data_IF_341107001118
#
_entry.id   IF_341107001118
#
_cell.length_a   1.000
_cell.length_b   1.000
_cell.length_c   1.000
_cell.angle_alpha   90.00
_cell.angle_beta   90.00
_cell.angle_gamma   90.00
#
_symmetry.space_group_name_H-M   'P 1'
#
loop_
_entity.id
_entity.type
_entity.pdbx_description
1 polymer ?
#
# COMPACT_ATOMS: atom_id res chain seq x y z
N UNK A 1 38.58 43.56 12.87
CA UNK A 1 37.73 43.19 11.51
C UNK A 1 37.23 44.85 11.25
N UNK A 2 37.80 45.40 10.48
CA UNK A 2 37.25 46.85 10.51
C UNK A 2 36.02 46.98 9.91
N UNK A 3 35.19 48.06 9.93
CA UNK A 3 33.73 47.87 9.60
C UNK A 3 33.90 47.90 7.46
N UNK A 4 34.94 48.19 7.02
CA UNK A 4 35.70 48.22 5.70
C UNK A 4 35.31 46.44 5.38
N UNK A 5 36.29 45.72 6.17
CA UNK A 5 36.32 44.13 5.97
C UNK A 5 34.78 43.92 6.12
N UNK A 6 33.44 44.60 6.73
CA UNK A 6 32.96 43.52 6.29
C UNK A 6 31.99 44.06 5.33
N UNK A 7 31.56 45.40 4.74
CA UNK A 7 31.01 46.20 3.39
C UNK A 7 32.46 44.92 2.32
N UNK A 8 33.25 44.71 2.25
CA UNK A 8 33.83 44.19 1.21
C UNK A 8 33.46 43.27 1.05
N UNK A 9 33.19 42.25 2.27
CA UNK A 9 32.79 40.56 2.50
C UNK A 9 31.46 41.10 2.11
N UNK A 10 30.66 41.83 2.12
CA UNK A 10 28.89 41.79 1.84
C UNK A 10 28.92 42.17 0.39
N UNK A 11 30.08 42.98 -0.53
CA UNK A 11 30.06 43.13 -2.01
C UNK A 11 30.42 41.94 -2.75
N UNK A 12 31.62 41.03 -2.08
CA UNK A 12 32.06 39.96 -2.63
C UNK A 12 31.07 38.78 -2.43
N UNK A 13 30.12 38.60 -1.64
CA UNK A 13 29.31 37.70 -1.35
C UNK A 13 28.05 38.32 -2.38
N UNK A 14 27.42 39.06 -2.86
CA UNK A 14 26.03 39.50 -3.59
C UNK A 14 26.39 39.06 -5.22
N UNK A 15 28.42 39.52 -4.95
CA UNK A 15 28.57 39.12 -6.77
C UNK A 15 28.89 37.88 -7.57
N UNK A 16 29.30 36.99 -6.30
CA UNK A 16 29.10 35.61 -6.31
C UNK A 16 28.21 34.63 -5.99
N UNK A 17 26.89 35.08 -5.70
CA UNK A 17 25.91 34.31 -6.03
C UNK A 17 24.98 34.74 -7.07
N UNK A 18 25.18 33.32 -8.28
CA UNK A 18 24.12 33.79 -8.95
C UNK A 18 22.76 33.83 -9.18
N UNK A 19 21.95 35.44 -9.11
CA UNK A 19 20.61 35.75 -8.83
C UNK A 19 19.88 33.99 -9.98
N UNK A 20 19.25 32.83 -8.79
CA UNK A 20 19.00 31.83 -9.49
C UNK A 20 17.03 32.57 -9.93
N UNK A 21 16.40 32.49 -11.14
CA UNK A 21 15.72 32.80 -11.45
C UNK A 21 14.69 32.48 -10.54
N UNK A 22 13.47 32.84 -10.08
CA UNK A 22 12.38 32.80 -8.95
C UNK A 22 11.56 31.53 -9.31
N UNK A 23 12.06 30.33 -7.97
CA UNK A 23 10.53 29.40 -8.30
C UNK A 23 9.99 28.76 -8.95
N UNK A 24 9.10 29.78 -9.17
CA UNK A 24 7.54 29.47 -9.80
C UNK A 24 7.79 29.57 -11.65
N UNK A 25 8.91 30.06 -12.04
CA UNK A 25 9.02 29.75 -13.21
C UNK A 25 9.48 28.61 -13.92
N UNK A 26 10.26 27.64 -12.65
CA UNK A 26 10.68 26.31 -13.00
C UNK A 26 9.46 25.62 -12.46
N UNK A 27 8.39 25.33 -11.33
CA UNK A 27 7.26 24.73 -11.35
C UNK A 27 6.41 25.21 -12.53
N UNK A 28 5.89 26.37 -13.08
CA UNK A 28 5.46 26.38 -14.40
C UNK A 28 6.00 25.39 -15.25
N UNK A 29 7.35 25.37 -15.79
CA UNK A 29 7.71 24.23 -16.82
C UNK A 29 7.55 22.95 -16.65
N UNK A 30 7.67 22.70 -15.09
CA UNK A 30 6.87 21.38 -14.53
C UNK A 30 5.39 21.06 -14.49
N UNK A 31 4.69 22.00 -14.04
CA UNK A 31 3.25 21.99 -14.43
C UNK A 31 2.77 21.64 -16.26
N UNK A 32 3.73 22.21 -16.77
CA UNK A 32 3.22 22.16 -18.64
C UNK A 32 3.81 20.91 -18.80
N UNK A 33 4.60 20.41 -18.26
CA UNK A 33 5.02 19.05 -18.92
C UNK A 33 4.21 18.25 -17.73
N UNK A 34 3.96 18.03 -17.10
CA UNK A 34 2.93 16.93 -16.40
C UNK A 34 1.16 17.35 -17.08
N UNK A 35 0.97 18.32 -17.46
CA UNK A 35 -0.30 18.35 -18.22
C UNK A 35 -0.56 17.66 -19.48
N UNK A 36 0.75 18.25 -21.06
CA UNK A 36 0.97 17.46 -21.61
C UNK A 36 1.24 16.11 -21.97
N UNK A 37 1.77 15.62 -20.62
CA UNK A 37 1.86 14.13 -20.19
C UNK A 37 0.38 13.53 -20.20
N UNK A 38 -0.36 14.39 -19.15
CA UNK A 38 -1.62 13.80 -19.11
C UNK A 38 -2.63 14.00 -20.56
N UNK A 39 -2.60 15.16 -21.84
CA UNK A 39 -3.39 14.80 -22.30
C UNK A 39 -3.10 14.11 -23.59
N UNK A 40 -1.38 13.53 -23.68
CA UNK A 40 -1.27 12.74 -24.70
C UNK A 40 -1.64 11.40 -24.17
N UNK A 41 -2.65 11.16 -23.01
CA UNK A 41 -2.77 9.89 -22.33
C UNK A 41 -4.12 9.43 -22.99
N UNK A 42 -4.95 11.03 -22.79
CA UNK A 42 -6.22 10.63 -23.25
C UNK A 42 -6.86 10.52 -24.37
N UNK A 43 -5.64 10.68 -25.61
CA UNK A 43 -6.27 10.59 -26.94
C UNK A 43 -5.90 9.29 -27.70
N UNK A 44 -5.74 7.89 -26.96
CA UNK A 44 -5.24 6.85 -27.60
C UNK A 44 -6.65 6.17 -27.37
N UNK A 45 -7.78 6.12 -26.59
CA UNK A 45 -8.61 5.78 -26.18
C UNK A 45 -10.07 5.98 -26.79
N UNK A 46 -10.04 6.03 -28.41
CA UNK A 46 -10.86 6.37 -29.18
C UNK A 46 -11.24 6.00 -30.65
N UNK A 47 -11.92 3.82 -30.27
CA UNK A 47 -11.08 3.27 -31.71
C UNK A 47 -11.72 1.92 -30.99
N UNK A 48 -13.34 1.76 -31.34
CA UNK A 48 -13.84 0.37 -32.25
C UNK A 48 -13.61 -0.85 -31.10
N UNK A 49 -14.44 -1.89 -30.68
CA UNK A 49 -15.95 -2.30 -31.62
C UNK A 49 -16.83 -3.35 -29.96
N UNK A 50 -17.83 -2.67 -30.71
CA UNK A 50 -18.90 -3.27 -31.46
C UNK A 50 -18.98 -5.19 -30.23
N UNK A 51 -20.72 -5.09 -29.88
CA UNK A 51 -21.13 -6.39 -29.46
C UNK A 51 -21.18 -7.63 -30.06
N UNK A 52 -21.15 -8.50 -28.93
CA UNK A 52 -21.76 -9.55 -28.87
C UNK A 52 -22.61 -9.96 -28.00
N UNK A 53 -24.12 -10.00 -28.21
CA UNK A 53 -25.15 -10.62 -26.64
C UNK A 53 -25.73 -12.07 -27.22
N UNK A 54 -25.84 -13.30 -26.58
CA UNK A 54 -26.60 -14.78 -26.46
C UNK A 54 -26.17 -15.66 -25.07
N UNK A 55 -26.75 -15.34 -24.02
CA UNK A 55 -27.78 -16.63 -24.04
C UNK A 55 -27.21 -18.36 -23.71
N UNK A 56 -27.71 -18.92 -22.80
CA UNK A 56 -28.10 -20.18 -22.52
C UNK A 56 -28.53 -20.36 -21.71
N UNK A 57 -29.98 -20.60 -21.41
CA UNK A 57 -30.85 -21.04 -20.14
C UNK A 57 -31.23 -22.61 -20.14
N UNK A 58 -31.51 -23.11 -18.77
CA UNK A 58 -32.27 -24.53 -18.80
C UNK A 58 -31.72 -25.59 -18.51
N UNK A 59 -31.18 -26.60 -17.55
CA UNK A 59 -32.88 -26.73 -17.11
C UNK A 59 -32.16 -27.23 -15.74
N UNK A 60 -33.80 -26.65 -15.02
CA UNK A 60 -33.80 -27.66 -13.45
C UNK A 60 -34.36 -29.14 -13.83
N UNK A 61 -34.03 -30.17 -12.62
CA UNK A 61 -34.91 -31.46 -12.23
C UNK A 61 -34.41 -31.69 -11.07
N UNK A 62 -35.31 -32.36 -10.52
CA UNK A 62 -35.42 -32.54 -8.79
C UNK A 62 -35.08 -34.06 -8.59
N UNK A 63 -34.79 -33.97 -7.14
CA UNK A 63 -35.04 -35.08 -6.20
C UNK A 63 -35.02 -36.49 -6.29
N UNK A 64 -33.68 -36.69 -5.33
CA UNK A 64 -34.07 -38.08 -4.18
C UNK A 64 -33.13 -38.87 -4.02
N UNK A 65 -32.70 -39.18 -2.77
CA UNK A 65 -31.49 -40.18 -2.75
C UNK A 65 -30.50 -39.63 -0.84
N UNK A 66 -31.35 -40.35 -0.10
CA UNK A 66 -30.49 -40.13 1.19
C UNK A 66 -29.16 -41.11 1.42
N UNK A 67 -28.68 -40.65 1.86
CA UNK A 67 -26.96 -41.18 2.79
C UNK A 67 -26.75 -39.92 3.71
N UNK A 68 -27.06 -40.20 5.32
CA UNK A 68 -26.91 -39.71 6.48
C UNK A 68 -24.73 -39.32 6.33
N UNK A 69 -24.40 -38.63 5.68
CA UNK A 69 -23.34 -38.12 6.11
C UNK A 69 -22.68 -37.59 7.43
N UNK A 70 -22.07 -37.71 7.92
CA UNK A 70 -21.81 -37.09 9.13
C UNK A 70 -21.57 -35.63 9.38
N UNK A 71 -22.60 -35.48 9.88
CA UNK A 71 -22.80 -33.80 10.22
C UNK A 71 -21.21 -33.50 10.59
N UNK A 72 -20.92 -32.47 9.78
CA UNK A 72 -20.05 -31.32 9.86
C UNK A 72 -20.61 -30.31 10.68
N UNK A 73 -20.67 -30.66 12.18
CA UNK A 73 -20.67 -29.68 12.68
C UNK A 73 -19.66 -28.33 12.86
N UNK A 74 -20.31 -26.86 12.36
CA UNK A 74 -19.00 -26.29 12.42
C UNK A 74 -18.35 -26.33 13.98
N UNK A 75 -17.02 -26.37 13.31
CA UNK A 75 -16.52 -26.10 15.06
C UNK A 75 -17.45 -24.97 15.90
N UNK A 76 -17.69 -24.76 16.99
CA UNK A 76 -18.26 -23.75 17.67
C UNK A 76 -17.41 -23.00 17.75
N UNK A 77 -17.82 -21.84 17.47
CA UNK A 77 -17.08 -20.37 16.95
C UNK A 77 -16.32 -20.19 18.88
N UNK A 78 -14.61 -20.78 18.29
CA UNK A 78 -13.62 -20.18 18.95
C UNK A 78 -13.38 -19.07 18.14
N UNK A 79 -13.65 -17.81 18.34
CA UNK A 79 -13.22 -16.82 18.04
C UNK A 79 -11.37 -16.71 17.55
N UNK A 80 -10.92 -17.48 16.74
CA UNK A 80 -9.59 -17.71 16.69
C UNK A 80 -9.59 -16.61 15.75
N UNK A 81 -8.66 -15.56 16.31
CA UNK A 81 -7.97 -14.83 15.48
C UNK A 81 -7.06 -15.16 14.57
N UNK A 82 -7.14 -15.36 13.25
CA UNK A 82 -5.75 -15.79 12.31
C UNK A 82 -4.94 -14.83 12.58
N UNK A 83 -3.21 -15.13 13.05
CA UNK A 83 -2.06 -14.39 12.67
C UNK A 83 -1.80 -14.47 11.37
N UNK A 84 -1.75 -13.30 11.07
CA UNK A 84 -0.98 -12.90 8.84
C UNK A 84 0.53 -12.86 9.15
N UNK A 85 1.68 -13.79 8.84
CA UNK A 85 2.91 -13.39 8.61
C UNK A 85 3.14 -12.63 7.21
N UNK A 86 3.85 -11.74 7.09
CA UNK A 86 4.60 -11.25 5.80
C UNK A 86 6.15 -10.92 6.11
N UNK A 87 6.63 -12.10 5.67
CA UNK A 87 8.22 -11.90 5.66
C UNK A 87 8.66 -10.99 5.37
N UNK A 88 8.40 -10.67 3.97
CA UNK A 88 8.69 -9.38 3.01
C UNK A 88 8.26 -8.00 3.48
N UNK A 89 7.67 -7.58 4.31
CA UNK A 89 7.39 -6.32 5.02
C UNK A 89 8.10 -6.78 6.42
N UNK A 90 9.36 -6.27 6.42
CA UNK A 90 10.43 -6.72 7.57
C UNK A 90 9.37 -7.84 8.87
N UNK A 91 8.99 -8.95 8.19
CA UNK A 91 8.34 -9.78 9.10
C UNK A 91 7.34 -9.49 9.94
N UNK A 92 6.49 -8.59 9.49
CA UNK A 92 5.37 -8.23 9.90
C UNK A 92 4.38 -9.45 10.41
N UNK A 93 3.24 -9.19 11.26
CA UNK A 93 2.55 -9.91 11.91
C UNK A 93 1.31 -9.20 12.25
N UNK A 94 0.47 -9.92 11.73
CA UNK A 94 -0.73 -8.62 12.12
C UNK A 94 -1.73 -9.97 12.76
N UNK A 95 -2.32 -9.75 13.44
CA UNK A 95 -3.32 -10.25 13.87
C UNK A 95 -5.00 -9.78 13.43
N UNK A 96 -5.77 -10.70 12.41
CA UNK A 96 -7.17 -10.48 11.86
C UNK A 96 -8.43 -10.48 12.28
N UNK A 97 -8.94 -9.50 12.57
CA UNK A 97 -10.28 -9.77 13.22
C UNK A 97 -10.84 -10.97 12.46
N UNK A 98 -12.46 -10.99 13.33
CA UNK A 98 -13.38 -12.32 12.29
C UNK A 98 -13.38 -11.78 11.59
N UNK A 99 -13.58 -12.54 10.56
CA UNK A 99 -13.91 -12.23 9.23
C UNK A 99 -13.09 -11.61 8.65
N UNK A 100 -11.71 -11.40 8.89
CA UNK A 100 -11.08 -10.55 7.66
C UNK A 100 -10.51 -11.89 7.17
N UNK A 101 -10.16 -11.25 5.62
CA UNK A 101 -9.32 -12.49 4.72
C UNK A 101 -8.35 -11.65 4.62
N UNK A 102 -6.62 -12.26 4.46
CA UNK A 102 -5.44 -11.84 4.52
C UNK A 102 -4.44 -12.37 2.89
N UNK A 103 -4.06 -11.48 2.43
CA UNK A 103 -3.55 -12.19 1.27
C UNK A 103 -2.16 -11.27 0.99
N UNK A 104 -0.79 -12.08 0.87
CA UNK A 104 0.50 -11.40 0.78
C UNK A 104 0.92 -11.36 -0.98
N UNK A 105 0.60 -10.14 -1.98
CA UNK A 105 1.14 -10.21 -3.06
C UNK A 105 3.08 -10.60 -2.92
N UNK A 106 3.58 -11.61 -3.54
CA UNK A 106 5.43 -11.01 -3.24
C UNK A 106 5.84 -10.55 -4.48
N UNK A 107 6.96 -9.97 -4.33
CA UNK A 107 8.01 -8.91 -5.18
C UNK A 107 7.90 -9.57 -6.47
N UNK A 108 7.53 -8.66 -7.50
CA UNK A 108 7.97 -9.52 -9.09
C UNK A 108 9.30 -9.30 -9.15
N UNK A 109 10.48 -9.27 -9.47
CA UNK A 109 11.61 -8.41 -10.02
C UNK A 109 11.52 -7.98 -11.31
N UNK A 110 10.81 -8.97 -12.44
CA UNK A 110 10.27 -9.03 -13.69
C UNK A 110 9.36 -7.53 -14.10
N UNK A 111 8.51 -7.62 -12.93
CA UNK A 111 7.61 -6.51 -13.35
C UNK A 111 7.54 -5.18 -12.13
N UNK A 112 8.84 -4.73 -11.42
CA UNK A 112 8.84 -3.70 -10.40
C UNK A 112 8.02 -3.77 -9.46
N UNK A 113 7.11 -4.62 -9.26
CA UNK A 113 6.04 -4.59 -7.99
C UNK A 113 6.93 -4.81 -6.36
N UNK A 114 6.45 -3.78 -5.68
CA UNK A 114 7.00 -4.52 -4.29
C UNK A 114 6.23 -5.38 -3.52
N UNK A 115 6.63 -6.04 -2.65
CA UNK A 115 5.83 -6.77 -1.56
C UNK A 115 4.88 -6.18 -1.06
N UNK A 116 3.51 -6.63 -1.17
CA UNK A 116 1.92 -5.81 -0.85
C UNK A 116 1.68 -6.45 -0.13
N UNK A 117 1.29 -6.52 1.31
CA UNK A 117 0.06 -7.13 1.77
C UNK A 117 -0.97 -6.55 1.94
N UNK A 118 -2.43 -7.25 2.03
CA UNK A 118 -3.80 -6.78 1.85
C UNK A 118 -4.46 -7.68 3.12
N UNK A 119 -5.10 -7.02 3.62
CA UNK A 119 -6.37 -7.60 4.49
C UNK A 119 -7.66 -6.74 4.17
N UNK A 120 -8.89 -7.60 3.85
CA UNK A 120 -10.12 -7.04 3.82
C UNK A 120 -11.49 -7.77 4.82
N UNK A 121 -12.57 -7.40 5.11
CA UNK A 121 -13.61 -7.98 5.50
C UNK A 121 -14.52 -8.48 4.61
N UNK A 122 -13.93 -8.79 3.07
CA UNK A 122 -14.44 -9.75 2.04
C UNK A 122 -13.17 -10.45 1.65
N UNK A 123 -13.57 -11.85 0.55
CA UNK A 123 -12.97 -12.93 0.34
C UNK A 123 -11.76 -11.95 -0.75
N UNK A 124 -10.68 -12.29 -0.94
CA UNK A 124 -9.52 -11.53 -1.69
C UNK A 124 -9.63 -12.58 -2.75
N UNK A 125 -9.51 -11.82 -3.99
CA UNK A 125 -8.74 -12.67 -5.23
C UNK A 125 -7.71 -13.15 -5.14
N UNK A 126 -7.15 -13.84 -6.31
CA UNK A 126 -5.86 -14.54 -6.71
C UNK A 126 -5.18 -12.98 -6.99
N UNK A 127 -4.28 -12.38 -6.15
CA UNK A 127 -3.41 -11.12 -6.82
C UNK A 127 -3.16 -11.30 -8.37
N UNK A 128 -2.37 -12.41 -8.51
CA UNK A 128 -1.33 -12.18 -9.64
C UNK A 128 -2.76 -12.01 -11.31
N UNK A 129 -3.55 -12.32 -11.33
CA UNK A 129 -4.53 -11.91 -12.57
C UNK A 129 -4.70 -9.97 -12.50
N UNK A 130 -4.55 -9.86 -11.35
CA UNK A 130 -5.31 -8.54 -11.27
C UNK A 130 -3.61 -7.45 -11.90
N UNK A 131 -2.41 -7.91 -11.79
CA UNK A 131 -1.07 -7.38 -11.76
C UNK A 131 -0.48 -7.38 -13.69
N UNK A 132 -1.38 -8.25 -14.12
CA UNK A 132 -0.94 -8.81 -15.60
C UNK A 132 -1.21 -7.53 -16.23
N UNK A 133 -2.21 -6.74 -15.86
CA UNK A 133 -2.97 -5.84 -17.40
C UNK A 133 -2.35 -4.77 -17.55
N UNK A 134 -1.90 -3.69 -16.19
CA UNK A 134 -1.41 -2.29 -16.10
C UNK A 134 -0.24 -2.02 -15.70
N UNK A 135 1.04 -3.10 -15.56
CA UNK A 135 1.92 -2.63 -14.57
C UNK A 135 2.11 -1.84 -13.82
N UNK A 136 1.47 -1.55 -12.97
CA UNK A 136 0.74 -1.19 -11.59
C UNK A 136 1.74 -1.39 -10.39
N UNK A 137 2.22 -0.63 -9.94
CA UNK A 137 3.31 -0.85 -8.39
C UNK A 137 2.66 -1.13 -7.41
N UNK A 138 1.10 -1.29 -7.38
CA UNK A 138 0.17 -1.95 -6.50
C UNK A 138 -1.10 -2.72 -7.40
N UNK A 139 -1.10 -4.21 -6.90
CA UNK A 139 -2.78 -5.02 -7.68
C UNK A 139 -3.27 -4.92 -6.90
N UNK A 140 -4.34 -4.36 -6.10
CA UNK A 140 -5.49 -4.83 -5.41
C UNK A 140 -5.95 -6.07 -5.88
N UNK A 141 -6.09 -7.17 -4.63
CA UNK A 141 -6.52 -8.40 -5.44
C UNK A 141 -8.33 -8.37 -5.51
N UNK A 142 -9.00 -6.89 -6.06
CA UNK A 142 -10.07 -7.03 -6.05
C UNK A 142 -10.45 -5.86 -7.27
N UNK A 143 -11.27 -6.65 -7.66
CA UNK A 143 -11.99 -5.04 -8.88
C UNK A 143 -12.49 -4.08 -8.31
N UNK A 144 -13.71 -4.63 -7.38
CA UNK A 144 -14.18 -3.51 -6.58
C UNK A 144 -14.24 -3.71 -5.03
N UNK A 145 -14.88 -2.62 -4.21
CA UNK A 145 -15.57 -3.22 -3.01
C UNK A 145 -16.60 -3.08 -3.40
N UNK A 146 -17.57 -3.86 -1.85
CA UNK A 146 -19.25 -3.61 -1.83
C UNK A 146 -18.98 -2.29 -1.73
N UNK A 147 -20.27 -1.71 -2.00
CA UNK A 147 -20.78 -0.65 -2.10
C UNK A 147 -21.11 0.11 -0.90
N UNK A 148 -21.65 -0.99 -0.04
CA UNK A 148 -22.10 -0.55 1.20
C UNK A 148 -21.49 -0.38 2.84
N UNK A 149 -20.45 -1.63 2.69
CA UNK A 149 -19.85 -2.61 3.43
C UNK A 149 -18.50 -3.10 3.27
N UNK A 150 -17.41 -2.20 2.55
CA UNK A 150 -16.26 -3.09 1.76
C UNK A 150 -15.29 -2.01 2.46
N UNK A 151 -14.03 -2.92 2.76
CA UNK A 151 -13.07 -2.23 3.20
C UNK A 151 -11.42 -2.94 2.52
N UNK A 152 -10.68 -2.33 2.28
CA UNK A 152 -9.73 -2.95 1.82
C UNK A 152 -8.53 -2.25 2.60
N UNK A 153 -7.13 -3.34 3.48
CA UNK A 153 -6.25 -2.37 4.41
C UNK A 153 -4.74 -3.04 3.50
N UNK A 154 -4.22 -2.16 2.64
CA UNK A 154 -2.79 -2.35 1.53
C UNK A 154 -1.91 -1.96 2.64
N UNK A 155 -0.93 -2.70 2.95
CA UNK A 155 0.69 -2.88 3.79
C UNK A 155 1.75 -2.75 2.89
N UNK A 156 2.70 -1.44 2.16
CA UNK A 156 3.79 -1.78 1.76
C UNK A 156 5.07 -1.26 2.50
N UNK A 157 6.04 -1.75 2.09
CA UNK A 157 7.18 -1.26 2.89
C UNK A 157 7.95 -0.44 2.10
N UNK A 158 8.19 1.05 3.22
CA UNK A 158 9.01 1.85 1.90
C UNK A 158 10.50 2.39 3.13
N UNK A 159 11.35 2.15 2.89
CA UNK A 159 12.16 2.64 2.81
C UNK A 159 12.77 3.72 2.86
N UNK A 160 12.23 4.89 2.90
CA UNK A 160 12.56 6.53 3.04
C UNK A 160 12.77 7.16 4.71
N UNK A 161 14.38 7.88 4.99
CA UNK A 161 14.18 8.39 6.28
C UNK A 161 12.97 9.40 6.39
N UNK A 162 12.60 9.92 5.30
CA UNK A 162 11.85 10.95 5.80
C UNK A 162 10.29 10.68 6.13
N UNK A 163 10.00 8.97 5.58
CA UNK A 163 8.82 9.04 6.34
C UNK A 163 9.06 8.17 7.92
N UNK A 164 10.38 7.63 7.56
CA UNK A 164 10.20 6.95 9.49
C UNK A 164 10.33 7.70 10.59
N UNK A 165 10.57 9.42 9.87
CA UNK A 165 10.51 10.35 10.95
C UNK A 165 8.93 11.10 11.29
N UNK A 166 8.11 10.33 10.63
CA UNK A 166 6.54 10.82 10.39
C UNK A 166 5.65 9.77 10.82
N UNK A 167 6.40 8.38 11.27
CA UNK A 167 5.92 7.56 12.14
C UNK A 167 5.44 7.59 13.32
N UNK A 168 3.95 7.21 13.88
CA UNK A 168 3.61 7.56 15.37
C UNK A 168 3.62 6.26 16.21
N UNK A 169 3.25 6.32 17.50
CA UNK A 169 3.39 5.37 18.30
C UNK A 169 2.83 5.90 19.03
N UNK A 170 1.48 5.36 19.05
CA UNK A 170 0.64 4.19 18.56
C UNK A 170 0.90 4.46 17.22
N UNK A 171 0.75 3.89 16.18
CA UNK A 171 0.34 4.02 14.93
C UNK A 171 -1.21 4.41 14.72
N UNK A 172 -1.56 5.79 14.02
CA UNK A 172 -2.38 6.96 13.09
C UNK A 172 -2.67 6.34 12.22
N UNK A 173 -4.18 6.41 12.08
CA UNK A 173 -4.55 6.32 10.67
C UNK A 173 -5.34 7.34 10.42
N UNK A 174 -4.76 8.49 9.80
CA UNK A 174 -5.55 10.00 9.04
C UNK A 174 -6.46 9.57 7.88
N UNK A 175 -7.56 10.47 8.04
CA UNK A 175 -7.97 10.57 6.61
C UNK A 175 -7.72 11.34 6.12
N UNK A 176 -7.36 10.83 4.61
CA UNK A 176 -6.88 11.47 3.27
C UNK A 176 -7.85 12.13 2.42
N UNK A 177 -7.29 12.73 1.24
CA UNK A 177 -8.51 12.81 0.02
C UNK A 177 -8.80 11.63 -0.80
N UNK A 178 -9.07 10.86 -1.18
CA UNK A 178 -9.32 9.57 -1.59
C UNK A 178 -8.42 9.79 -3.50
N UNK A 179 -6.98 8.81 -3.17
CA UNK A 179 -6.49 9.03 -4.06
C UNK A 179 -6.81 7.83 -5.53
N UNK A 180 -6.16 8.18 -6.53
CA UNK A 180 -6.39 7.03 -7.71
C UNK A 180 -6.82 5.30 -7.10
N UNK A 181 -5.98 4.66 -6.23
CA UNK A 181 -6.12 3.48 -6.31
C UNK A 181 -7.52 3.25 -5.30
N UNK A 182 -7.72 3.75 -4.13
CA UNK A 182 -8.72 3.38 -3.88
C UNK A 182 -10.15 4.19 -4.56
N UNK A 183 -10.09 5.04 -5.18
CA UNK A 183 -10.87 5.46 -6.15
C UNK A 183 -11.24 4.33 -7.19
N UNK A 184 -10.32 3.66 -7.85
CA UNK A 184 -10.27 2.63 -8.70
C UNK A 184 -11.17 1.62 -8.02
N UNK A 185 -10.91 1.24 -7.04
CA UNK A 185 -11.80 0.25 -5.99
C UNK A 185 -13.04 0.48 -5.83
N UNK A 186 -13.52 1.66 -6.08
CA UNK A 186 -14.92 2.48 -5.74
C UNK A 186 -15.14 2.74 -4.93
N UNK A 187 -13.97 2.91 -3.92
CA UNK A 187 -13.97 3.60 -2.49
C UNK A 187 -14.41 4.88 -2.23
N UNK A 188 -15.39 5.26 -1.44
CA UNK A 188 -15.58 6.66 -0.58
C UNK A 188 -14.65 6.88 0.11
N UNK A 189 -13.85 6.59 1.07
CA UNK A 189 -13.11 7.00 1.99
C UNK A 189 -11.52 6.41 1.63
N UNK A 190 -10.91 6.75 1.83
CA UNK A 190 -9.32 6.85 2.47
C UNK A 190 -9.03 7.02 3.83
N UNK A 191 -7.80 6.54 4.19
CA UNK A 191 -7.39 6.45 5.22
C UNK A 191 -6.05 6.32 5.13
N UNK A 192 -4.88 6.82 5.80
CA UNK A 192 -3.37 6.52 5.83
C UNK A 192 -3.06 6.58 7.04
N UNK A 193 -1.61 5.62 7.14
CA UNK A 193 -0.44 5.62 8.86
C UNK A 193 0.47 5.07 8.42
N UNK A 194 1.18 5.08 8.96
CA UNK A 194 2.76 4.81 8.98
C UNK A 194 2.98 4.10 10.38
N UNK A 195 3.49 2.80 10.07
CA UNK A 195 3.96 1.66 11.01
C UNK A 195 5.27 1.82 10.92
N UNK A 196 6.18 2.19 12.50
CA UNK A 196 7.65 2.17 12.66
C UNK A 196 8.38 0.57 12.53
N UNK A 197 9.06 0.73 11.83
CA UNK A 197 9.61 -0.98 11.68
C UNK A 197 10.81 -0.98 13.00
N UNK A 198 10.85 -1.79 13.97
CA UNK A 198 11.88 -1.52 15.22
C UNK A 198 13.23 -2.20 14.57
N UNK A 199 13.59 -1.33 15.16
CA UNK A 199 15.61 -1.68 14.13
C UNK A 199 16.20 -0.81 13.68
N UNK A 200 14.89 -0.18 12.36
CA UNK A 200 14.93 0.30 11.19
C UNK A 200 14.88 1.92 10.85
N UNK A 201 15.95 2.40 11.29
CA UNK A 201 15.44 4.38 11.28
C UNK A 201 14.88 4.69 9.80
N UNK A 202 15.64 4.07 8.85
CA UNK A 202 14.89 3.92 7.56
C UNK A 202 13.49 3.81 6.79
N UNK A 203 13.18 2.77 7.65
CA UNK A 203 12.27 1.86 7.11
C UNK A 203 10.45 1.50 7.79
N UNK A 204 9.75 2.22 7.00
CA UNK A 204 7.84 2.23 7.71
C UNK A 204 7.41 1.16 6.90
N UNK A 205 6.00 1.09 7.31
CA UNK A 205 5.32 -0.18 6.70
C UNK A 205 4.01 1.44 7.01
N UNK A 206 4.24 1.57 5.31
CA UNK A 206 2.79 2.31 4.79
C UNK A 206 1.34 1.63 4.84
N UNK A 207 0.53 2.04 5.58
CA UNK A 207 -1.06 1.34 5.91
C UNK A 207 -2.03 2.29 5.00
N UNK A 208 -2.51 2.24 4.28
CA UNK A 208 -3.52 2.46 3.35
C UNK A 208 -4.45 1.97 3.52
N UNK A 209 -6.00 2.55 3.67
CA UNK A 209 -7.30 1.72 3.42
C UNK A 209 -8.01 2.68 2.89
N UNK A 210 -8.63 1.77 2.18
CA UNK A 210 -9.69 2.19 1.23
C UNK A 210 -11.13 1.64 1.76
N UNK A 211 -12.04 2.59 1.72
CA UNK A 211 -13.32 2.19 2.64
C UNK A 211 -14.43 2.27 1.66
N UNK A 212 -15.61 1.85 1.34
CA UNK A 212 -16.72 2.59 0.93
C UNK A 212 -17.97 2.38 2.10
N UNK A 213 -19.28 2.77 1.57
CA UNK A 213 -20.14 3.25 2.18
C UNK A 213 -20.50 4.57 3.34
N UNK A 214 -20.80 4.72 4.21
CA UNK A 214 -21.39 5.75 4.64
C UNK A 214 -19.84 6.01 5.67
N UNK A 215 -20.20 7.38 6.62
CA UNK A 215 -18.68 8.23 6.93
C UNK A 215 -18.64 7.38 8.44
N UNK A 216 -20.27 6.61 8.53
CA UNK A 216 -19.88 5.88 10.23
C UNK A 216 -19.03 4.59 9.53
N UNK A 217 -19.49 3.79 8.67
CA UNK A 217 -19.26 2.44 7.90
C UNK A 217 -17.52 2.54 8.01
N UNK A 218 -16.99 3.90 7.32
CA UNK A 218 -15.67 3.72 6.95
C UNK A 218 -15.05 4.14 8.67
N UNK A 219 -15.38 5.06 9.40
CA UNK A 219 -15.02 5.15 10.28
C UNK A 219 -14.82 4.05 11.72
N UNK A 220 -15.74 3.32 11.25
CA UNK A 220 -15.96 1.60 11.81
C UNK A 220 -14.41 1.00 11.35
N UNK A 221 -14.71 0.89 10.05
CA UNK A 221 -12.97 0.08 9.71
C UNK A 221 -11.93 0.47 10.25
N UNK A 222 -12.21 2.23 10.03
CA UNK A 222 -10.46 2.42 10.66
C UNK A 222 -10.07 2.43 11.96
N UNK A 223 -11.17 2.24 12.63
CA UNK A 223 -10.90 1.91 14.56
C UNK A 223 -10.58 0.27 13.92
N UNK A 224 -11.29 -0.74 13.71
CA UNK A 224 -11.24 -1.60 13.34
C UNK A 224 -9.36 -2.05 13.05
N UNK A 225 -8.91 -1.20 11.81
CA UNK A 225 -7.31 -1.26 11.31
C UNK A 225 -6.79 -0.29 12.54
N UNK A 226 -6.95 0.52 13.29
CA UNK A 226 -6.17 1.13 14.45
C UNK A 226 -5.79 0.40 15.22
N UNK A 227 -6.72 -0.64 15.63
CA UNK A 227 -6.56 -1.81 16.39
C UNK A 227 -5.57 -2.95 15.75
N UNK A 228 -6.10 -3.20 15.06
CA UNK A 228 -5.33 -3.85 13.77
C UNK A 228 -3.48 -3.49 14.14
N UNK A 229 -3.32 -2.33 13.81
CA UNK A 229 -1.62 -1.96 13.69
C UNK A 229 -1.52 -1.75 14.82
N UNK A 230 -1.64 -1.17 16.21
CA UNK A 230 -1.87 -0.80 17.50
C UNK A 230 -0.86 -2.40 17.80
N UNK A 231 -1.62 -3.26 17.47
CA UNK A 231 -0.92 -4.64 17.78
C UNK A 231 0.20 -5.53 16.86
N UNK A 232 0.62 -4.73 15.88
CA UNK A 232 1.42 -4.99 14.66
C UNK A 232 2.75 -5.47 15.53
N UNK A 233 3.38 -6.72 15.15
CA UNK A 233 4.28 -7.20 15.78
C UNK A 233 5.24 -7.35 14.73
N UNK A 234 6.58 -7.00 14.51
CA UNK A 234 7.38 -7.40 13.79
C UNK A 234 8.53 -8.59 14.39
N UNK A 235 9.42 -9.36 13.44
CA UNK A 235 10.08 -9.96 13.77
C UNK A 235 11.15 -9.55 14.08
N UNK A 236 12.17 -9.97 15.27
CA UNK A 236 13.41 -9.35 15.58
C UNK A 236 14.08 -9.71 14.61
N UNK A 237 14.81 -8.39 13.53
CA UNK A 237 15.95 -8.46 12.81
C UNK A 237 16.80 -8.70 13.70
N UNK A 238 17.51 -10.18 13.10
CA UNK A 238 19.03 -10.50 13.77
C UNK A 238 19.70 -9.40 13.26
N UNK A 239 20.74 -8.69 13.79
CA UNK A 239 21.48 -7.85 12.96
C UNK A 239 22.23 -8.83 11.92
N UNK A 240 22.77 -8.71 11.01
CA UNK A 240 23.42 -9.49 10.10
C UNK A 240 24.73 -9.91 10.60
N UNK A 241 25.94 -10.76 10.92
CA UNK A 241 26.07 -11.48 11.26
C UNK A 241 27.36 -10.37 11.18
N UNK A 242 28.36 -10.15 12.00
CA UNK A 242 29.64 -8.99 11.73
C UNK A 242 30.14 -10.25 10.55
N UNK A 243 30.31 -9.11 9.64
CA UNK A 243 31.16 -10.14 8.47
C UNK A 243 32.26 -9.84 8.52
N UNK A 244 32.55 -11.01 9.20
CA UNK A 244 33.72 -11.63 9.74
C UNK A 244 35.11 -11.06 8.40
N UNK A 245 36.28 -9.92 8.75
CA UNK A 245 37.09 -9.30 8.28
C UNK A 245 37.84 -10.74 7.86
N UNK A 246 37.30 -10.32 6.24
CA UNK A 246 38.54 -11.56 5.42
C UNK A 246 39.68 -11.17 5.85
N UNK A 247 40.57 -12.10 6.25
CA UNK A 247 42.47 -12.35 6.87
C UNK A 247 42.78 -12.07 5.76
N UNK A 248 43.86 -11.01 5.60
CA UNK A 248 44.50 -10.62 4.78
C UNK A 248 45.48 -11.92 4.62
N UNK A 249 45.40 -12.40 3.04
CA UNK A 249 47.09 -13.06 2.40
C UNK A 249 48.08 -12.87 2.93
N UNK A 250 48.83 -14.29 3.82
CA UNK A 250 50.11 -14.34 4.10
C UNK A 250 50.88 -14.63 3.02
N UNK A 251 51.77 -13.54 2.75
CA UNK A 251 52.53 -13.69 1.72
C UNK A 251 53.49 -14.45 2.20
N UNK A 252 54.07 -15.38 1.36
CA UNK A 252 55.45 -16.77 1.69
C UNK A 252 56.38 -16.02 0.75
#
# INVERSE_FOLDING_TARGET
MTVDDERELRDLLERAVPRLPAPDSRMRRVRERVVRRRRRRTAAVAGACVAAAAVLAGTLLPGSGTEPGPALVPPAGSASRDLLRHSELAGLTLELPPGWHGLTVLEDPGAKMRAVAYAAPQPLGSGRDACARDGAEVCPPLDQLPKQDGALLILALDSTPTLAGKAQSPPRLDRMAVGELCRGLAASHEFYGLIKVPGRADAVVGATLCASGGPDTAGRYAEVVRRMLADARFAKYASPPPTSASSAPVEY
#
